data_IF_424043518181
#
_entry.id   IF_424043518181
#
_cell.length_a   1.000
_cell.length_b   1.000
_cell.length_c   1.000
_cell.angle_alpha   90.00
_cell.angle_beta   90.00
_cell.angle_gamma   90.00
#
_symmetry.space_group_name_H-M   'P 1'
#
loop_
_entity.id
_entity.type
_entity.pdbx_description
1 polymer ?
#
# COMPACT_ATOMS: atom_id res chain seq x y z
N UNK A 1 -2.44 -14.47 -1.38
CA UNK A 1 -2.66 -12.93 -1.95
C UNK A 1 -2.62 -12.04 -0.94
N UNK A 2 -2.01 -11.27 -0.50
CA UNK A 2 -2.27 -10.37 0.42
C UNK A 2 -3.45 -9.18 0.10
N UNK A 3 -4.71 -8.98 0.72
CA UNK A 3 -5.12 -8.08 0.55
C UNK A 3 -5.06 -7.16 0.37
N UNK A 4 -5.29 -5.56 -0.71
CA UNK A 4 -4.75 -4.83 -1.12
C UNK A 4 -5.59 -3.37 -0.20
N UNK A 5 -4.80 -2.82 -0.23
CA UNK A 5 -5.46 -1.64 1.13
C UNK A 5 -6.48 -1.41 0.49
N UNK A 6 -6.51 -0.48 -0.70
CA UNK A 6 -7.53 -0.16 -1.83
C UNK A 6 -9.00 -0.72 -1.86
N UNK A 7 -8.99 -2.38 -1.29
CA UNK A 7 -9.97 -3.05 -1.33
C UNK A 7 -11.12 -2.14 0.31
N UNK A 8 -9.93 -2.44 1.06
CA UNK A 8 -10.95 -1.88 2.36
C UNK A 8 -10.83 -0.94 2.52
N UNK A 9 -10.23 0.38 1.90
CA UNK A 9 -11.02 1.96 1.71
C UNK A 9 -12.04 1.60 0.96
N UNK A 10 -12.23 0.84 0.08
CA UNK A 10 -13.75 0.97 -1.09
C UNK A 10 -14.93 0.53 0.32
N UNK A 11 -14.22 -0.79 0.99
CA UNK A 11 -15.64 -1.64 1.75
C UNK A 11 -15.58 -0.12 2.79
N UNK A 12 -14.78 0.36 3.21
CA UNK A 12 -15.38 1.96 3.78
C UNK A 12 -16.21 2.75 3.22
N UNK A 13 -15.84 3.43 2.27
CA UNK A 13 -17.37 4.17 1.62
C UNK A 13 -18.04 3.35 1.56
N UNK A 14 -18.35 2.21 0.76
CA UNK A 14 -19.51 1.24 0.51
C UNK A 14 -20.31 0.83 2.21
N UNK A 15 -19.59 0.95 3.44
CA UNK A 15 -20.21 1.20 4.32
C UNK A 15 -21.10 2.34 5.06
N UNK A 16 -20.11 3.66 4.77
CA UNK A 16 -20.70 4.65 4.93
C UNK A 16 -21.97 4.90 4.17
N UNK A 17 -21.74 4.70 3.03
CA UNK A 17 -22.94 4.94 1.70
C UNK A 17 -24.57 3.88 2.62
N UNK A 18 -24.30 2.48 2.89
CA UNK A 18 -24.92 1.68 3.44
C UNK A 18 -25.42 2.16 4.57
N UNK A 19 -24.56 2.65 5.63
CA UNK A 19 -25.13 3.70 6.82
C UNK A 19 -25.74 5.13 6.40
N UNK A 20 -25.63 5.42 5.41
CA UNK A 20 -26.24 6.81 5.11
C UNK A 20 -27.87 6.55 4.52
N UNK A 21 -27.99 5.29 3.66
CA UNK A 21 -29.16 4.93 3.05
C UNK A 21 -29.78 3.66 4.26
N UNK A 22 -29.38 3.48 5.48
CA UNK A 22 -30.20 3.39 6.46
C UNK A 22 -30.37 4.86 7.41
N UNK A 23 -30.44 5.87 7.09
CA UNK A 23 -30.60 6.76 7.73
C UNK A 23 -29.53 6.73 9.35
N UNK A 24 -28.68 5.68 9.64
CA UNK A 24 -28.05 6.04 10.64
C UNK A 24 -26.57 6.40 10.41
N UNK A 25 -25.87 7.25 9.68
CA UNK A 25 -24.98 8.17 9.21
C UNK A 25 -25.36 9.43 8.73
N UNK A 26 -25.46 10.44 9.30
CA UNK A 26 -25.25 11.77 8.56
C UNK A 26 -24.60 12.01 7.40
N UNK A 27 -24.86 12.32 6.28
CA UNK A 27 -23.59 12.59 5.16
C UNK A 27 -23.24 13.11 5.15
N UNK A 28 -23.47 14.77 5.99
CA UNK A 28 -22.13 15.62 6.60
C UNK A 28 -21.30 14.93 7.35
N UNK A 29 -21.08 14.00 8.01
CA UNK A 29 -20.45 13.01 8.86
C UNK A 29 -19.91 11.62 8.59
N UNK A 30 -19.81 11.57 7.02
CA UNK A 30 -19.54 10.94 6.11
C UNK A 30 -18.40 11.42 5.76
N UNK A 31 -16.72 10.63 5.54
CA UNK A 31 -15.84 11.18 5.19
C UNK A 31 -14.58 10.55 4.41
N UNK A 32 -15.45 9.17 3.85
CA UNK A 32 -14.83 7.93 3.62
C UNK A 32 -14.48 8.09 2.13
N UNK A 33 -15.59 9.13 1.33
CA UNK A 33 -15.61 9.57 -0.35
C UNK A 33 -14.47 10.73 -0.38
N UNK A 34 -14.14 11.58 0.60
CA UNK A 34 -13.41 12.52 0.82
C UNK A 34 -12.20 12.37 0.95
N UNK A 35 -11.24 11.12 2.07
CA UNK A 35 -10.49 10.68 1.83
C UNK A 35 -9.75 10.06 1.06
N UNK A 36 -10.60 9.07 0.47
CA UNK A 36 -10.38 7.98 -0.56
C UNK A 36 -11.50 8.53 -2.23
N UNK A 37 -11.07 9.65 -2.76
CA UNK A 37 -11.64 9.69 -3.94
C UNK A 37 -10.76 9.04 -5.27
N UNK A 38 -11.56 8.43 -6.19
CA UNK A 38 -11.84 7.21 -6.76
C UNK A 38 -10.26 7.75 -7.69
N UNK A 39 -9.76 8.99 -7.92
CA UNK A 39 -8.75 9.44 -8.78
C UNK A 39 -7.36 9.20 -7.79
N UNK A 40 -7.76 8.77 -6.32
CA UNK A 40 -6.39 8.66 -5.49
C UNK A 40 -6.53 6.87 -5.50
N UNK A 41 -7.37 6.23 -5.25
CA UNK A 41 -7.77 4.53 -5.52
C UNK A 41 -6.78 4.21 -6.60
N UNK A 42 -7.67 4.60 -8.02
CA UNK A 42 -7.52 4.44 -9.01
C UNK A 42 -5.91 4.60 -9.16
N UNK A 43 -5.50 5.81 -8.79
CA UNK A 43 -3.91 6.02 -9.16
C UNK A 43 -2.85 4.62 -8.21
N UNK A 44 -3.12 4.80 -7.06
CA UNK A 44 -3.01 3.15 -6.20
C UNK A 44 -3.03 2.43 -6.39
N UNK A 45 -3.96 1.82 -7.02
CA UNK A 45 -4.40 0.28 -7.56
C UNK A 45 -3.24 0.36 -8.66
N UNK A 46 -2.93 1.00 -9.78
CA UNK A 46 -2.18 1.18 -10.95
C UNK A 46 -0.40 0.85 -10.27
N UNK A 47 0.11 1.40 -9.66
CA UNK A 47 0.91 1.43 -9.10
C UNK A 47 0.77 -0.21 -8.07
N UNK A 48 -0.06 -0.66 -7.66
CA UNK A 48 -0.30 -2.64 -6.57
C UNK A 48 0.09 -2.97 -8.23
N UNK A 49 -0.96 -2.98 -8.98
CA UNK A 49 -0.50 -4.08 -9.80
C UNK A 49 0.67 -3.94 -10.68
N UNK A 50 1.36 -2.83 -11.01
CA UNK A 50 3.09 -3.11 -11.81
C UNK A 50 4.21 -3.96 -10.38
N UNK A 51 3.53 -3.86 -9.55
CA UNK A 51 4.26 -4.06 -8.16
C UNK A 51 4.05 -6.00 -8.57
N UNK A 52 2.98 -6.07 -8.45
CA UNK A 52 2.18 -7.28 -8.77
C UNK A 52 2.83 -8.35 -9.72
N UNK A 53 3.00 -7.86 -10.78
CA UNK A 53 3.27 -8.06 -12.25
C UNK A 53 4.89 -8.58 -12.07
N UNK A 54 5.48 -7.40 -10.76
CA UNK A 54 7.16 -7.96 -10.55
C UNK A 54 7.44 -8.89 -9.80
N UNK A 55 6.24 -9.40 -9.33
CA UNK A 55 6.47 -10.18 -8.07
C UNK A 55 6.96 -11.66 -8.50
N UNK A 56 6.65 -12.01 -9.70
CA UNK A 56 6.78 -13.54 -10.59
C UNK A 56 8.10 -13.81 -10.74
N UNK A 57 8.78 -14.69 -9.89
CA UNK A 57 10.09 -15.24 -9.97
C UNK A 57 10.96 -14.74 -8.75
N UNK A 58 10.55 -13.61 -7.80
CA UNK A 58 11.30 -13.06 -7.03
C UNK A 58 11.23 -13.88 -6.08
N UNK A 59 10.83 -14.81 -5.78
CA UNK A 59 11.40 -15.82 -4.12
C UNK A 59 13.01 -16.74 -4.56
N UNK A 60 13.18 -17.03 -5.81
CA UNK A 60 14.86 -17.49 -6.21
C UNK A 60 15.56 -16.14 -6.40
N UNK A 61 15.31 -14.58 -6.96
CA UNK A 61 16.15 -13.31 -6.71
C UNK A 61 17.07 -12.98 -5.90
N UNK A 62 18.14 -12.32 -6.38
CA UNK A 62 18.87 -12.03 -5.35
C UNK A 62 18.36 -10.79 -4.70
N UNK A 63 19.00 -10.59 -3.53
CA UNK A 63 18.97 -9.51 -2.58
C UNK A 63 18.88 -7.75 -3.32
N UNK A 64 19.40 -7.58 -4.07
CA UNK A 64 19.59 -6.35 -4.74
C UNK A 64 18.37 -6.27 -6.16
N UNK A 65 17.83 -7.46 -6.35
CA UNK A 65 16.51 -7.66 -7.05
C UNK A 65 15.36 -7.07 -6.52
N UNK A 66 14.93 -7.52 -5.25
CA UNK A 66 14.20 -7.35 -4.10
C UNK A 66 14.20 -6.23 -4.13
N UNK A 67 15.39 -5.56 -3.26
CA UNK A 67 15.41 -3.83 -3.57
C UNK A 67 14.71 -3.01 -4.09
N UNK A 68 15.44 -3.62 -5.63
CA UNK A 68 14.98 -2.86 -7.03
C UNK A 68 13.64 -2.84 -7.13
N UNK A 69 12.95 -3.54 -6.49
CA UNK A 69 11.35 -3.83 -6.81
C UNK A 69 10.97 -2.91 -5.38
N UNK A 70 10.87 -3.11 -4.05
CA UNK A 70 10.64 -2.43 -3.06
C UNK A 70 11.15 -1.12 -3.34
N UNK A 71 12.10 -0.46 -3.84
CA UNK A 71 12.46 0.64 -4.56
C UNK A 71 11.37 1.55 -5.52
N UNK A 72 11.25 0.20 -6.09
CA UNK A 72 10.13 1.31 -7.56
C UNK A 72 9.13 1.32 -6.87
N UNK A 73 8.23 0.43 -6.11
CA UNK A 73 7.06 0.47 -5.40
C UNK A 73 6.80 1.82 -4.46
N UNK A 74 7.60 2.06 -3.92
CA UNK A 74 7.57 2.92 -2.46
C UNK A 74 8.15 4.29 -3.32
N UNK A 75 8.71 4.66 -4.42
CA UNK A 75 8.72 5.66 -5.20
C UNK A 75 7.69 5.92 -6.06
N UNK A 76 7.14 4.78 -6.42
CA UNK A 76 5.82 5.54 -7.57
C UNK A 76 4.52 5.74 -6.20
N UNK A 77 4.10 5.48 -5.10
CA UNK A 77 3.77 5.92 -3.55
C UNK A 77 4.00 6.77 -3.57
N UNK A 78 5.29 7.77 -3.45
CA UNK A 78 5.51 9.06 -3.50
C UNK A 78 4.99 9.94 -4.36
N UNK A 79 5.15 9.23 -5.30
CA UNK A 79 4.46 10.70 -6.41
C UNK A 79 3.05 10.43 -6.56
N UNK A 80 2.57 9.29 -6.12
CA UNK A 80 1.12 8.94 -5.89
C UNK A 80 0.34 10.12 -4.72
N UNK A 81 1.56 10.18 -3.69
CA UNK A 81 0.92 10.97 -2.58
C UNK A 81 1.29 12.52 -3.33
N UNK A 82 2.38 12.86 -3.66
CA UNK A 82 2.83 14.29 -4.01
C UNK A 82 1.42 14.70 -4.82
N UNK A 83 0.99 14.37 -5.89
CA UNK A 83 -0.07 14.33 -7.07
C UNK A 83 -1.38 14.52 -6.50
N UNK A 84 -1.69 14.35 -5.16
CA UNK A 84 -2.41 14.71 -3.89
C UNK A 84 -1.81 15.10 -2.72
N UNK A 85 -1.03 16.26 -3.09
CA UNK A 85 -0.52 17.71 -1.99
C UNK A 85 0.13 17.11 -1.05
N UNK A 86 0.58 16.16 -1.10
CA UNK A 86 1.52 15.03 0.28
C UNK A 86 0.36 14.33 1.15
N UNK A 87 -0.71 14.71 1.19
CA UNK A 87 -1.78 13.94 1.63
C UNK A 87 -2.72 12.75 1.58
N UNK A 88 -2.12 12.18 0.46
CA UNK A 88 -2.47 11.23 0.45
C UNK A 88 -3.11 9.99 1.48
N UNK A 89 -1.76 9.56 2.45
CA UNK A 89 -1.52 8.50 3.20
C UNK A 89 -1.53 9.01 4.24
N UNK A 90 -2.22 8.49 5.25
CA UNK A 90 -2.23 8.92 7.10
C UNK A 90 -1.28 7.86 7.69
N UNK A 91 -1.43 7.49 8.73
CA UNK A 91 -0.40 7.04 10.06
C UNK A 91 -0.92 5.87 9.46
N UNK A 92 -2.31 5.52 9.10
CA UNK A 92 -3.20 3.96 9.30
C UNK A 92 -2.29 2.73 7.31
N UNK A 93 -2.61 4.49 6.40
CA UNK A 93 -3.23 4.01 5.03
C UNK A 93 -1.11 3.70 5.06
N UNK A 94 -0.62 4.07 5.55
CA UNK A 94 0.99 4.29 5.51
C UNK A 94 1.65 2.19 6.20
N UNK A 95 1.11 2.15 7.07
CA UNK A 95 1.32 0.73 7.93
C UNK A 95 0.47 -0.19 6.85
N UNK A 96 -0.83 -0.09 6.92
CA UNK A 96 -1.06 -0.70 5.52
C UNK A 96 -0.72 -1.17 4.40
N UNK A 97 -0.26 -0.39 3.24
CA UNK A 97 0.77 -0.45 2.23
C UNK A 97 1.65 -0.95 2.60
N UNK A 98 2.53 -0.66 3.94
CA UNK A 98 3.68 -1.22 4.22
C UNK A 98 3.83 -2.98 4.38
N UNK A 99 2.73 -3.16 4.91
CA UNK A 99 2.19 -4.68 5.24
C UNK A 99 1.87 -5.37 3.93
N UNK A 100 1.11 -4.88 3.17
CA UNK A 100 1.08 -5.32 1.81
C UNK A 100 1.94 -5.82 1.24
N UNK A 101 3.26 -4.65 1.32
CA UNK A 101 4.78 -5.13 0.29
C UNK A 101 5.03 -6.32 1.29
N UNK A 102 5.34 -6.08 2.40
CA UNK A 102 5.80 -7.09 3.25
C UNK A 102 5.37 -8.69 3.19
N UNK A 103 4.10 -8.64 2.85
CA UNK A 103 3.18 -10.05 2.90
C UNK A 103 3.23 -10.37 1.32
N UNK A 104 3.12 -9.58 0.25
CA UNK A 104 3.03 -10.01 -0.92
C UNK A 104 4.23 -10.47 -1.18
N UNK A 105 5.75 -9.63 -0.67
CA UNK A 105 6.94 -10.02 -0.92
C UNK A 105 6.77 -11.80 -0.20
N UNK A 106 6.49 -11.91 1.10
CA UNK A 106 6.49 -13.39 2.26
C UNK A 106 5.97 -14.22 1.03
N UNK A 107 5.01 -13.90 0.46
CA UNK A 107 3.62 -14.82 -0.05
C UNK A 107 4.46 -15.31 -1.62
N UNK A 108 5.56 -14.70 -2.10
CA UNK A 108 6.21 -14.89 -2.95
C UNK A 108 7.48 -15.81 -2.97
N UNK A 109 7.78 -15.83 -1.91
CA UNK A 109 8.57 -16.63 -1.65
C UNK A 109 10.29 -16.11 -0.70
N UNK A 110 9.84 -14.59 -0.79
CA UNK A 110 10.97 -13.91 -0.28
C UNK A 110 10.94 -13.75 1.02
N UNK A 111 12.01 -14.60 1.65
CA UNK A 111 12.42 -14.51 3.42
C UNK A 111 12.69 -12.66 3.86
N UNK A 112 11.18 -11.86 4.05
CA UNK A 112 11.36 -10.55 4.20
C UNK A 112 12.64 -10.73 5.42
N UNK A 113 12.60 -11.58 6.44
CA UNK A 113 13.38 -11.52 7.58
C UNK A 113 14.44 -11.72 7.55
N UNK A 114 14.93 -12.83 7.11
CA UNK A 114 16.25 -12.54 6.84
C UNK A 114 16.92 -11.81 5.45
N UNK A 115 16.17 -11.36 4.86
CA UNK A 115 16.92 -10.44 3.92
C UNK A 115 17.34 -8.98 4.48
N UNK A 116 16.31 -8.29 4.99
CA UNK A 116 16.26 -7.13 6.23
C UNK A 116 17.70 -7.13 7.11
N UNK A 117 17.78 -8.75 8.25
CA UNK A 117 18.89 -8.53 9.44
C UNK A 117 19.97 -8.92 7.83
N UNK A 118 20.39 -9.45 6.99
CA UNK A 118 21.59 -9.50 6.13
C UNK A 118 22.02 -7.95 5.78
N UNK A 119 21.16 -6.82 6.15
CA UNK A 119 21.13 -5.66 5.37
C UNK A 119 21.31 -5.18 6.48
N UNK A 120 21.12 -5.76 7.73
CA UNK A 120 21.05 -4.84 9.04
C UNK A 120 19.99 -3.70 9.15
N UNK A 121 19.21 -4.42 8.90
CA UNK A 121 17.75 -3.55 8.81
C UNK A 121 16.78 -4.63 9.94
N UNK A 122 15.99 -3.45 10.37
CA UNK A 122 15.17 -3.87 11.65
C UNK A 122 14.00 -4.72 10.24
N UNK A 123 12.90 -5.30 10.96
CA UNK A 123 11.99 -6.28 9.95
C UNK A 123 11.09 -5.22 9.46
N UNK A 124 10.60 -4.18 9.73
CA UNK A 124 9.60 -3.22 9.18
C UNK A 124 10.12 -2.24 8.60
N UNK A 125 11.76 -2.04 8.45
CA UNK A 125 12.84 -0.90 7.81
C UNK A 125 12.58 -1.13 6.24
N UNK A 126 11.97 -2.23 6.27
CA UNK A 126 12.13 -2.56 4.52
C UNK A 126 12.10 -1.31 3.28
N UNK A 127 10.61 -0.65 3.41
CA UNK A 127 10.79 0.41 3.16
C UNK A 127 11.10 1.73 3.32
N UNK A 128 11.79 1.96 4.61
CA UNK A 128 11.94 3.37 5.26
C UNK A 128 13.19 3.73 4.73
N UNK A 129 13.71 3.45 3.88
CA UNK A 129 15.01 4.02 2.93
C UNK A 129 14.31 5.38 2.00
N UNK A 130 12.88 4.78 1.14
CA UNK A 130 12.45 5.75 0.02
C UNK A 130 11.46 6.52 0.46
N UNK A 131 10.85 6.03 2.01
CA UNK A 131 9.67 6.22 1.86
C UNK A 131 9.46 8.26 2.47
N UNK A 132 8.42 8.85 1.79
CA UNK A 132 8.79 10.41 1.98
C UNK A 132 7.18 10.91 2.28
N UNK A 133 6.14 9.96 1.83
CA UNK A 133 5.25 9.75 1.89
C UNK A 133 4.40 9.69 3.20
#
# INVERSE_FOLDING_TARGET
MAERPTTGWRHGIAEEAAEIAAGTLDPECACMTGLFPEKLLGATDAVLDTFEGQLAGLGNAGDKQVFAVVERIVLALNAVDEAHNGSAFETDEREELCDYIDQSLTEHGVDVVALTARHGLGRYQLTDKWRKW
#
